data_IF_809360938455
#
_entry.id   IF_809360938455
#
_cell.length_a   1.000
_cell.length_b   1.000
_cell.length_c   1.000
_cell.angle_alpha   90.00
_cell.angle_beta   90.00
_cell.angle_gamma   90.00
#
_symmetry.space_group_name_H-M   'P 1'
#
loop_
_entity.id
_entity.type
_entity.pdbx_description
1 polymer ?
#
# COMPACT_ATOMS: atom_id res chain seq x y z
N UNK A 1 -38.39 10.07 4.19
CA UNK A 1 -38.04 8.63 3.78
C UNK A 1 -37.17 8.73 5.25
N UNK A 2 -37.13 7.80 5.39
CA UNK A 2 -35.88 7.90 6.78
C UNK A 2 -34.68 6.46 5.79
N UNK A 3 -33.20 6.96 5.68
CA UNK A 3 -32.63 6.46 4.63
C UNK A 3 -31.91 5.41 5.70
N UNK A 4 -31.24 4.39 5.21
CA UNK A 4 -30.80 3.12 6.21
C UNK A 4 -29.44 3.04 5.28
N UNK A 5 -28.12 2.72 6.50
CA UNK A 5 -27.39 2.02 6.03
C UNK A 5 -27.15 1.29 6.88
N UNK A 6 -26.55 0.00 6.04
CA UNK A 6 -26.27 -1.35 6.29
C UNK A 6 -25.04 -2.01 6.24
N UNK A 7 -24.50 -2.56 6.74
CA UNK A 7 -23.30 -3.25 6.10
C UNK A 7 -24.11 -5.06 6.26
N UNK A 8 -24.05 -5.44 5.29
CA UNK A 8 -24.51 -7.07 4.60
C UNK A 8 -23.09 -7.63 4.94
N UNK A 9 -23.61 -9.40 5.40
CA UNK A 9 -22.58 -10.36 5.81
C UNK A 9 -22.56 -11.15 4.54
N UNK A 10 -21.67 -11.80 4.71
CA UNK A 10 -22.10 -13.04 3.80
C UNK A 10 -23.15 -13.97 2.94
N UNK A 11 -23.89 -14.01 3.96
CA UNK A 11 -25.28 -14.65 3.68
C UNK A 11 -26.24 -13.58 3.44
N UNK A 12 -26.18 -12.35 3.25
CA UNK A 12 -27.28 -11.12 3.10
C UNK A 12 -28.23 -11.19 4.13
N UNK A 13 -27.24 -10.95 5.54
CA UNK A 13 -27.91 -11.22 7.06
C UNK A 13 -27.13 -9.79 6.82
N UNK A 14 -27.48 -8.75 7.75
CA UNK A 14 -27.36 -7.48 7.81
C UNK A 14 -26.23 -7.60 9.19
N UNK A 15 -25.32 -7.32 9.61
CA UNK A 15 -24.24 -6.96 10.24
C UNK A 15 -24.14 -5.85 11.30
N UNK A 16 -24.35 -5.08 10.51
CA UNK A 16 -24.71 -3.67 10.70
C UNK A 16 -25.50 -2.91 10.51
N UNK A 17 -26.70 -1.85 11.19
CA UNK A 17 -27.65 -1.05 10.68
C UNK A 17 -27.57 0.28 11.27
N UNK A 18 -27.65 1.54 10.37
CA UNK A 18 -28.21 2.74 10.89
C UNK A 18 -29.15 3.16 10.10
N UNK A 19 -30.01 4.09 11.07
CA UNK A 19 -31.06 4.60 10.58
C UNK A 19 -30.57 6.50 10.74
N UNK A 20 -31.13 6.88 9.62
CA UNK A 20 -31.05 8.27 9.75
C UNK A 20 -32.63 8.76 8.98
N UNK A 21 -32.84 9.63 9.67
CA UNK A 21 -34.15 10.19 9.52
C UNK A 21 -34.31 11.07 8.75
N UNK A 22 -35.60 11.58 8.34
CA UNK A 22 -35.20 12.47 7.35
C UNK A 22 -34.14 13.36 7.15
N UNK A 23 -33.66 13.90 6.02
CA UNK A 23 -32.23 15.16 6.32
C UNK A 23 -33.45 16.09 6.71
N UNK A 24 -32.48 16.39 8.05
CA UNK A 24 -32.98 17.99 8.65
C UNK A 24 -32.27 18.98 8.11
N UNK A 25 -33.34 19.87 7.63
CA UNK A 25 -32.32 20.98 7.24
C UNK A 25 -31.29 21.81 7.76
N UNK A 26 -31.16 21.55 9.10
CA UNK A 26 -29.93 21.63 10.34
C UNK A 26 -29.92 20.76 10.67
N UNK A 27 -28.87 19.71 10.06
CA UNK A 27 -28.13 18.57 10.83
C UNK A 27 -26.88 19.45 11.70
N UNK A 28 -26.74 19.72 12.77
CA UNK A 28 -25.65 20.48 13.16
C UNK A 28 -24.21 20.14 12.59
N UNK A 29 -23.71 20.71 12.12
CA UNK A 29 -22.23 20.52 11.44
C UNK A 29 -21.58 19.67 11.79
N UNK A 30 -21.54 19.63 13.52
CA UNK A 30 -20.41 18.99 13.55
C UNK A 30 -20.51 17.23 13.96
N UNK A 31 -22.15 16.99 13.94
CA UNK A 31 -22.55 15.79 14.29
C UNK A 31 -22.27 14.73 13.36
N UNK A 32 -21.84 14.82 12.30
CA UNK A 32 -21.80 14.32 10.90
C UNK A 32 -20.49 15.03 10.13
N UNK A 33 -19.69 15.37 10.91
CA UNK A 33 -18.38 15.88 9.61
C UNK A 33 -17.75 14.64 10.14
N UNK A 34 -17.40 13.77 10.80
CA UNK A 34 -16.97 12.57 10.02
C UNK A 34 -17.30 11.40 9.42
N UNK A 35 -18.45 11.33 9.55
CA UNK A 35 -19.26 10.59 8.87
C UNK A 35 -19.35 10.87 7.35
N UNK A 36 -19.76 12.55 7.42
CA UNK A 36 -19.71 12.75 5.39
C UNK A 36 -18.34 12.60 5.34
N UNK A 37 -17.12 12.78 6.17
CA UNK A 37 -15.94 12.83 5.48
C UNK A 37 -15.14 11.30 5.03
N UNK A 38 -15.92 10.30 6.18
CA UNK A 38 -15.47 9.01 5.48
C UNK A 38 -16.51 8.34 4.49
N UNK A 39 -17.60 9.58 3.86
CA UNK A 39 -18.25 8.44 3.03
C UNK A 39 -17.79 9.09 1.76
N UNK A 40 -17.62 10.82 1.68
CA UNK A 40 -16.74 11.34 0.64
C UNK A 40 -15.32 10.42 0.28
N UNK A 41 -14.98 9.61 1.36
CA UNK A 41 -13.74 9.30 0.74
C UNK A 41 -13.71 8.39 0.62
N UNK A 42 -14.49 7.32 1.22
CA UNK A 42 -14.98 6.08 0.65
C UNK A 42 -15.46 5.69 -0.29
N UNK A 43 -16.38 7.04 -1.12
CA UNK A 43 -16.85 7.50 -2.66
C UNK A 43 -15.65 7.64 -3.56
N UNK A 44 -14.45 7.90 -3.21
CA UNK A 44 -13.33 8.37 -4.31
C UNK A 44 -12.73 7.31 -4.22
N UNK A 45 -12.39 6.06 -3.57
CA UNK A 45 -12.04 5.35 -3.96
C UNK A 45 -13.34 4.43 -5.27
N UNK A 46 -12.99 4.70 -6.45
CA UNK A 46 -13.89 3.88 -7.37
C UNK A 46 -12.57 2.96 -8.31
N UNK A 47 -13.56 1.20 -7.98
CA UNK A 47 -12.25 0.52 -8.42
C UNK A 47 -14.06 -0.51 -9.22
N UNK A 48 -14.33 -0.53 -10.21
CA UNK A 48 -15.22 -0.80 -11.51
C UNK A 48 -16.86 -0.61 -10.90
N UNK A 49 -17.48 -0.06 -11.65
CA UNK A 49 -18.99 -0.29 -11.61
C UNK A 49 -19.72 -1.50 -12.01
N UNK A 50 -20.59 -1.99 -11.13
CA UNK A 50 -21.27 -3.14 -11.12
C UNK A 50 -22.87 -2.74 -10.87
N UNK A 51 -23.41 -2.00 -11.53
CA UNK A 51 -24.90 -1.63 -11.46
C UNK A 51 -25.56 -3.11 -11.62
N UNK A 52 -26.42 -2.82 -10.56
CA UNK A 52 -27.38 -3.97 -10.35
C UNK A 52 -29.26 -3.28 -9.65
N UNK A 53 -29.96 -2.65 -10.40
CA UNK A 53 -31.19 -1.89 -10.23
C UNK A 53 -32.24 -2.61 -9.51
N UNK A 54 -32.88 -1.91 -8.81
CA UNK A 54 -34.37 -1.16 -8.95
C UNK A 54 -33.82 0.29 -8.28
N UNK A 55 -34.79 0.96 -8.80
CA UNK A 55 -34.81 2.54 -8.67
C UNK A 55 -34.80 3.41 -7.46
N UNK A 56 -34.19 2.95 -6.28
CA UNK A 56 -34.22 3.56 -5.30
C UNK A 56 -33.30 3.59 -4.48
N UNK A 57 -32.31 2.24 -4.17
CA UNK A 57 -31.07 1.86 -3.41
C UNK A 57 -30.01 1.06 -3.87
N UNK A 58 -28.73 1.66 -3.13
CA UNK A 58 -27.42 0.67 -3.67
C UNK A 58 -26.77 0.92 -2.29
N UNK A 59 -25.85 -0.32 -2.38
CA UNK A 59 -25.02 -0.84 -1.30
C UNK A 59 -23.64 -0.93 -1.38
N UNK A 60 -22.68 -0.24 -1.02
CA UNK A 60 -20.99 -0.32 -1.30
C UNK A 60 -20.12 -0.96 0.16
N UNK A 61 -19.86 -2.15 -0.11
CA UNK A 61 -18.91 -2.45 0.76
C UNK A 61 -17.81 -3.02 0.13
N UNK A 62 -16.64 -2.12 0.86
CA UNK A 62 -15.19 -2.24 0.72
C UNK A 62 -14.67 -3.14 1.47
N UNK A 63 -14.34 -4.41 1.29
CA UNK A 63 -13.29 -5.30 1.95
C UNK A 63 -12.37 -6.23 0.86
N UNK A 64 -11.05 -5.72 1.57
CA UNK A 64 -10.33 -6.59 1.57
C UNK A 64 -9.06 -5.35 2.44
N UNK A 65 -8.97 -6.11 3.81
CA UNK A 65 -8.16 -5.43 4.90
C UNK A 65 -7.01 -5.89 4.71
N UNK A 66 -6.35 -5.66 3.72
CA UNK A 66 -4.82 -5.75 4.01
C UNK A 66 -4.42 -4.78 4.37
N UNK A 67 -3.91 -5.11 5.62
CA UNK A 67 -3.19 -4.42 7.14
C UNK A 67 -2.70 -2.99 6.45
N UNK A 68 -3.43 -1.95 6.59
CA UNK A 68 -3.27 -0.53 6.23
C UNK A 68 -2.54 0.48 7.81
N UNK A 69 -1.25 0.62 7.44
CA UNK A 69 -0.46 0.79 8.42
C UNK A 69 -0.67 2.44 8.48
N UNK A 70 -1.24 3.07 9.36
CA UNK A 70 -1.96 4.77 9.43
C UNK A 70 -0.59 5.52 9.79
N UNK A 71 0.18 6.72 9.17
CA UNK A 71 0.65 7.71 9.57
C UNK A 71 0.51 8.89 9.63
N UNK A 72 0.34 9.40 10.65
CA UNK A 72 -0.43 11.04 10.90
C UNK A 72 1.04 11.65 10.74
N UNK A 73 0.63 12.37 9.26
CA UNK A 73 1.73 13.61 8.88
C UNK A 73 0.45 15.01 8.95
N UNK A 74 0.93 15.48 9.50
CA UNK A 74 0.30 17.27 9.54
C UNK A 74 -1.37 17.33 9.40
N UNK A 75 -2.01 16.35 9.75
CA UNK A 75 -3.48 16.03 9.62
C UNK A 75 -4.50 15.68 8.28
N UNK A 76 -3.37 14.89 7.84
CA UNK A 76 -3.90 14.34 6.53
C UNK A 76 -3.45 12.38 7.05
N UNK A 77 -4.49 11.81 6.81
CA UNK A 77 -4.37 10.18 6.72
C UNK A 77 -3.29 10.16 5.33
N UNK A 78 -2.10 9.37 5.26
CA UNK A 78 -2.09 9.07 4.21
C UNK A 78 -2.34 7.46 4.06
N UNK A 79 -3.13 6.98 3.31
CA UNK A 79 -3.50 5.49 3.13
C UNK A 79 -2.02 4.89 2.13
N UNK A 80 -1.09 4.40 3.05
CA UNK A 80 -0.45 3.29 2.15
C UNK A 80 -0.64 2.15 2.41
N UNK A 81 -0.74 1.39 0.70
CA UNK A 81 -1.03 0.07 0.75
C UNK A 81 -0.02 -0.98 1.54
N UNK A 82 -0.80 -1.84 1.97
CA UNK A 82 -0.27 -2.65 2.92
C UNK A 82 1.19 -3.41 1.93
N UNK A 83 1.83 -3.79 2.94
CA UNK A 83 3.41 -3.83 2.35
C UNK A 83 3.69 -5.28 2.41
N UNK A 84 4.21 -5.87 1.66
CA UNK A 84 4.32 -7.26 1.24
C UNK A 84 6.28 -7.38 1.42
N UNK A 85 6.36 -8.31 2.34
CA UNK A 85 8.24 -8.73 2.33
C UNK A 85 8.81 -10.31 1.74
N UNK A 86 10.01 -9.92 1.30
CA UNK A 86 10.64 -11.09 0.55
C UNK A 86 11.53 -11.11 1.43
N UNK A 87 12.04 -12.95 1.55
CA UNK A 87 13.03 -13.31 2.80
C UNK A 87 14.25 -12.69 3.00
N UNK A 88 14.60 -11.99 1.93
CA UNK A 88 15.80 -11.21 1.69
C UNK A 88 15.49 -9.49 1.51
N UNK A 89 14.84 -9.37 2.87
CA UNK A 89 14.42 -7.96 3.07
C UNK A 89 14.14 -7.09 2.51
N UNK A 90 13.68 -7.34 1.36
CA UNK A 90 12.96 -6.01 0.32
C UNK A 90 11.28 -6.12 0.89
N UNK A 91 10.74 -5.07 0.87
CA UNK A 91 9.55 -5.07 0.63
C UNK A 91 9.14 -4.03 -0.87
N UNK A 92 7.67 -4.64 -0.63
CA UNK A 92 7.00 -4.26 -2.23
C UNK A 92 5.08 -3.63 -1.41
N UNK A 93 4.86 -2.72 -1.83
CA UNK A 93 3.71 -1.79 -1.51
C UNK A 93 2.73 -1.60 -3.20
N UNK A 94 1.27 -2.26 -3.19
CA UNK A 94 0.94 -2.03 -4.30
C UNK A 94 -0.11 -1.38 -4.58
N UNK A 95 -0.36 -0.30 -5.60
CA UNK A 95 -1.82 0.23 -6.00
C UNK A 95 -1.28 0.14 -7.03
N UNK A 96 -2.89 -0.16 -7.75
CA UNK A 96 -3.47 -0.26 -9.26
C UNK A 96 -2.29 -0.96 -9.88
N UNK A 97 -1.60 -2.11 -10.01
CA UNK A 97 -1.21 -3.12 -10.84
C UNK A 97 0.50 -2.61 -10.77
N UNK A 98 0.78 -1.74 -9.29
CA UNK A 98 1.73 -0.90 -9.66
C UNK A 98 2.28 -0.90 -8.26
N UNK A 99 3.92 -1.54 -8.28
CA UNK A 99 4.43 -2.21 -7.05
C UNK A 99 5.35 -1.32 -7.05
N UNK A 100 5.58 -0.27 -6.00
CA UNK A 100 6.98 0.20 -5.22
C UNK A 100 7.56 -0.73 -4.29
N UNK A 101 8.76 -0.63 -3.98
CA UNK A 101 9.71 -1.43 -3.70
C UNK A 101 11.03 -1.08 -3.53
N UNK A 102 11.44 -1.44 -2.54
CA UNK A 102 12.78 -1.10 -1.26
C UNK A 102 13.34 -1.90 -0.44
N UNK A 103 14.77 -1.80 -0.04
CA UNK A 103 14.86 -2.56 1.54
C UNK A 103 13.88 -2.26 2.81
N UNK A 104 14.06 -2.83 3.33
CA UNK A 104 13.35 -2.49 5.06
C UNK A 104 14.61 -2.24 6.07
N UNK A 105 13.70 -1.28 7.03
CA UNK A 105 14.35 -1.31 8.07
C UNK A 105 15.43 -2.04 8.92
N UNK A 106 15.43 -3.36 9.05
CA UNK A 106 16.40 -4.70 9.21
C UNK A 106 16.99 -4.34 8.21
N UNK A 107 17.25 -4.94 7.50
CA UNK A 107 18.16 -4.70 5.92
C UNK A 107 19.46 -3.48 6.05
N UNK A 108 18.96 -1.96 6.13
CA UNK A 108 19.47 -0.76 6.22
C UNK A 108 20.40 -0.87 7.20
N UNK A 109 19.96 -1.26 9.09
CA UNK A 109 20.10 -1.43 10.09
C UNK A 109 21.56 -2.39 9.89
N UNK A 110 21.02 -3.43 8.99
CA UNK A 110 22.65 -4.26 8.82
C UNK A 110 23.62 -4.31 8.18
N UNK A 111 23.08 -3.29 7.29
CA UNK A 111 24.28 -2.58 6.41
C UNK A 111 25.11 -1.52 7.11
N UNK A 112 24.39 -0.88 7.66
CA UNK A 112 24.82 0.22 8.11
C UNK A 112 24.97 1.65 7.52
N UNK A 113 25.43 2.68 7.72
CA UNK A 113 25.84 3.82 6.65
C UNK A 113 25.69 3.56 5.07
N UNK A 114 24.64 3.50 4.23
CA UNK A 114 24.66 3.57 3.05
C UNK A 114 25.29 5.01 2.44
N UNK A 115 26.47 4.38 1.38
CA UNK A 115 27.42 5.32 0.70
C UNK A 115 26.80 5.29 -0.82
N UNK A 116 26.29 4.00 -1.45
CA UNK A 116 26.03 4.02 -3.01
C UNK A 116 24.70 2.96 -2.81
N UNK A 117 24.26 2.99 -4.31
CA UNK A 117 23.11 1.86 -4.65
C UNK A 117 23.02 2.11 -6.18
N UNK A 118 23.20 1.10 -6.57
CA UNK A 118 22.91 0.80 -7.81
C UNK A 118 21.64 0.42 -8.06
N UNK A 119 20.75 1.30 -9.29
CA UNK A 119 19.45 1.14 -9.10
C UNK A 119 18.96 0.77 -10.63
N UNK A 120 17.88 -0.05 -11.24
CA UNK A 120 17.65 -0.81 -12.22
C UNK A 120 17.57 0.24 -13.47
N UNK A 121 17.22 -0.15 -14.93
CA UNK A 121 16.50 0.67 -15.72
C UNK A 121 15.23 1.16 -15.76
N UNK A 122 14.68 1.85 -16.26
CA UNK A 122 13.41 2.47 -16.94
C UNK A 122 12.95 1.25 -17.84
N UNK A 123 11.94 0.55 -17.65
CA UNK A 123 11.62 -0.69 -19.06
C UNK A 123 12.10 -1.98 -19.01
N UNK A 124 13.24 -2.36 -17.97
CA UNK A 124 13.82 -3.62 -17.52
C UNK A 124 12.46 -4.31 -17.41
N UNK A 125 12.56 -5.71 -18.11
CA UNK A 125 12.13 -6.29 -17.65
C UNK A 125 12.40 -7.35 -17.13
N UNK A 126 11.93 -8.48 -15.81
CA UNK A 126 12.72 -8.99 -14.56
C UNK A 126 11.76 -10.31 -13.99
N UNK A 127 12.15 -10.97 -14.22
CA UNK A 127 11.60 -12.33 -12.73
C UNK A 127 11.61 -12.20 -11.57
N UNK A 128 10.66 -12.28 -10.61
CA UNK A 128 11.02 -12.85 -9.49
C UNK A 128 12.19 -12.99 -8.89
N UNK A 129 12.65 -13.12 -8.31
CA UNK A 129 14.26 -13.18 -7.43
C UNK A 129 15.48 -13.03 -8.77
N UNK A 130 15.10 -12.10 -9.87
CA UNK A 130 16.26 -11.56 -10.56
C UNK A 130 16.95 -10.17 -9.45
N UNK A 131 18.07 -10.28 -10.10
CA UNK A 131 18.78 -9.22 -9.56
C UNK A 131 19.05 -7.92 -10.32
N UNK A 132 18.20 -7.01 -9.68
CA UNK A 132 17.86 -5.97 -10.16
C UNK A 132 18.75 -4.58 -9.75
N UNK A 133 19.92 -4.31 -9.00
CA UNK A 133 20.75 -3.50 -8.49
C UNK A 133 21.68 -4.31 -7.28
N UNK A 134 22.08 -3.38 -6.27
CA UNK A 134 22.79 -3.74 -5.24
C UNK A 134 22.83 -2.38 -3.89
N UNK A 135 23.29 -2.17 -3.46
CA UNK A 135 23.60 -1.57 -2.19
C UNK A 135 24.97 -1.39 -1.45
N UNK A 136 25.56 -0.25 -1.54
CA UNK A 136 26.64 -0.65 -0.78
C UNK A 136 26.84 0.52 0.66
N UNK A 137 27.47 -0.62 1.72
CA UNK A 137 27.15 0.44 2.80
C UNK A 137 29.25 0.78 3.30
N UNK A 138 29.36 1.92 4.02
CA UNK A 138 30.55 1.71 4.67
C UNK A 138 31.03 0.23 5.74
N UNK A 139 30.05 -0.86 4.98
CA UNK A 139 30.51 -2.28 6.27
C UNK A 139 30.67 -3.54 4.96
N UNK A 140 29.41 -3.49 4.05
CA UNK A 140 28.89 -4.19 3.62
C UNK A 140 28.21 -4.04 2.70
N UNK A 141 28.08 -4.74 1.27
CA UNK A 141 27.42 -4.82 -0.01
C UNK A 141 26.39 -5.81 -0.16
N UNK A 142 25.44 -5.43 -0.71
CA UNK A 142 24.10 -6.27 -0.66
C UNK A 142 22.98 -6.48 -2.04
N UNK A 143 23.18 -7.44 -3.19
CA UNK A 143 22.35 -7.25 -4.17
C UNK A 143 20.98 -7.31 -3.57
N UNK A 144 20.22 -6.67 -4.46
CA UNK A 144 18.58 -6.36 -4.44
C UNK A 144 18.10 -7.18 -5.47
N UNK A 145 17.44 -7.85 -4.93
CA UNK A 145 16.00 -8.67 -5.78
C UNK A 145 14.99 -8.36 -6.01
N UNK A 146 14.52 -8.61 -7.03
CA UNK A 146 12.75 -8.35 -7.47
C UNK A 146 12.02 -8.85 -6.80
N UNK A 147 11.16 -8.81 -6.24
CA UNK A 147 10.37 -9.27 -5.46
C UNK A 147 9.01 -9.64 -5.65
N UNK A 148 8.78 -9.67 -7.18
CA UNK A 148 7.92 -9.92 -8.15
C UNK A 148 8.60 -9.70 -9.76
N UNK A 149 7.53 -10.26 -10.61
CA UNK A 149 8.16 -10.78 -12.41
C UNK A 149 7.40 -9.22 -12.81
N UNK A 150 7.88 -8.39 -13.71
CA UNK A 150 7.48 -7.68 -14.01
C UNK A 150 8.24 -6.91 -15.21
N UNK A 151 7.43 -4.98 -15.49
CA UNK A 151 8.52 -4.19 -15.81
C UNK A 151 8.86 -3.11 -15.06
N UNK A 152 9.84 -2.55 -14.80
CA UNK A 152 9.94 -1.16 -14.26
C UNK A 152 9.81 -0.09 -15.04
N UNK A 153 8.60 0.77 -14.67
CA UNK A 153 8.41 1.96 -15.13
C UNK A 153 8.89 3.13 -14.40
N UNK A 154 9.45 3.10 -13.38
CA UNK A 154 9.85 4.45 -11.99
C UNK A 154 11.12 3.93 -11.41
N UNK A 155 12.15 4.98 -11.38
CA UNK A 155 13.06 4.47 -10.38
C UNK A 155 13.46 5.91 -9.53
N UNK A 156 14.18 5.76 -8.49
CA UNK A 156 14.08 7.26 -7.25
C UNK A 156 15.46 7.57 -7.62
N UNK A 157 15.42 8.37 -8.49
CA UNK A 157 16.65 9.30 -9.03
C UNK A 157 17.09 9.66 -8.36
N UNK A 158 16.78 10.54 -7.05
CA UNK A 158 17.04 10.68 -5.98
C UNK A 158 18.03 10.01 -4.60
N UNK A 159 18.13 8.65 -5.31
CA UNK A 159 19.02 8.07 -4.30
C UNK A 159 20.34 7.88 -4.72
N UNK A 160 20.61 8.79 -6.12
CA UNK A 160 22.08 8.71 -6.86
C UNK A 160 22.65 10.10 -6.24
N UNK A 161 22.03 10.90 -5.57
CA UNK A 161 22.24 11.70 -5.40
C UNK A 161 22.11 11.83 -3.27
N UNK A 162 21.39 11.25 -3.21
CA UNK A 162 21.21 10.94 -1.68
C UNK A 162 21.11 9.76 -1.17
N UNK A 163 21.79 8.56 -1.27
CA UNK A 163 21.90 7.34 -0.59
C UNK A 163 21.33 7.07 0.31
N UNK A 164 21.83 7.98 1.69
CA UNK A 164 21.02 7.72 3.29
C UNK A 164 19.94 8.17 3.14
N UNK A 165 19.33 8.48 2.16
CA UNK A 165 17.50 8.13 2.34
C UNK A 165 17.21 6.72 2.53
N UNK A 166 17.92 5.41 2.27
CA UNK A 166 17.62 4.42 2.37
C UNK A 166 17.82 3.91 3.70
N UNK A 167 19.00 4.58 4.39
CA UNK A 167 19.36 4.40 6.39
C UNK A 167 17.64 5.61 6.93
N UNK A 168 17.70 6.63 6.37
CA UNK A 168 16.38 7.35 6.96
C UNK A 168 15.20 7.61 7.01
N UNK A 169 14.76 6.87 5.67
CA UNK A 169 13.39 6.99 5.08
C UNK A 169 13.29 5.47 4.32
N UNK A 170 13.79 4.39 4.60
CA UNK A 170 13.64 3.13 4.28
C UNK A 170 11.80 2.87 3.04
N UNK A 171 11.28 3.01 3.87
CA UNK A 171 9.76 2.99 3.29
C UNK A 171 8.81 3.66 2.85
N UNK A 172 9.22 5.27 2.81
CA UNK A 172 9.02 6.27 2.65
C UNK A 172 9.39 7.34 1.19
N UNK A 173 10.70 7.72 1.63
CA UNK A 173 11.62 8.08 0.56
C UNK A 173 13.04 7.44 0.17
N UNK A 174 13.23 5.78 0.66
CA UNK A 174 14.15 5.73 0.22
C UNK A 174 13.70 4.24 -0.38
N UNK A 175 12.44 3.91 -1.12
CA UNK A 175 12.33 3.36 -2.39
C UNK A 175 12.51 3.43 -3.39
N UNK A 176 13.09 2.27 -3.80
CA UNK A 176 14.49 1.56 -5.08
C UNK A 176 13.81 2.35 -6.47
N UNK A 177 12.85 1.65 -7.25
CA UNK A 177 11.71 1.09 -8.04
C UNK A 177 10.09 1.03 -7.87
N UNK A 178 9.75 1.50 -8.75
CA UNK A 178 8.30 1.05 -9.14
C UNK A 178 7.65 -0.18 -10.22
N UNK A 179 7.66 -0.91 -10.24
CA UNK A 179 7.56 -2.26 -11.53
C UNK A 179 6.33 -2.78 -11.83
N UNK A 180 5.26 -2.89 -12.77
CA UNK A 180 4.29 -2.94 -13.29
C UNK A 180 4.05 -4.30 -13.39
N UNK A 181 3.38 -4.68 -12.47
CA UNK A 181 3.20 -6.84 -12.07
C UNK A 181 2.92 -7.28 -13.28
N UNK A 182 3.33 -8.34 -13.66
CA UNK A 182 2.86 -8.84 -15.05
C UNK A 182 2.29 -10.46 -14.56
N UNK A 183 2.61 -10.57 -12.58
CA UNK A 183 1.63 -11.17 -12.60
C UNK A 183 1.23 -11.31 -10.65
N UNK A 184 0.14 -10.70 -10.44
CA UNK A 184 -0.41 -10.64 -9.12
C UNK A 184 -0.45 -11.53 -8.37
N UNK A 185 -0.34 -12.93 -8.62
CA UNK A 185 -0.31 -13.64 -7.70
C UNK A 185 0.80 -14.47 -7.31
N UNK A 186 1.89 -13.63 -7.95
CA UNK A 186 3.41 -13.84 -7.06
C UNK A 186 3.22 -13.27 -5.69
N UNK A 187 2.23 -12.26 -5.52
CA UNK A 187 2.09 -11.43 -4.13
C UNK A 187 1.89 -12.24 -2.73
N UNK A 188 0.78 -13.06 -3.31
CA UNK A 188 0.68 -14.57 -1.99
C UNK A 188 1.66 -15.06 -1.37
N UNK A 189 2.81 -15.40 -2.34
CA UNK A 189 4.08 -15.77 -1.73
C UNK A 189 5.07 -15.19 -0.81
N UNK A 190 4.77 -13.88 -1.04
CA UNK A 190 5.45 -12.72 0.14
C UNK A 190 5.17 -12.77 1.46
N UNK A 191 5.35 -12.65 2.21
CA UNK A 191 5.21 -12.53 3.58
C UNK A 191 4.25 -10.98 3.74
N UNK A 192 3.67 -11.34 4.96
CA UNK A 192 3.04 -10.04 5.26
C UNK A 192 3.58 -9.84 6.43
N UNK A 193 3.35 -8.14 6.99
CA UNK A 193 4.21 -7.70 8.06
C UNK A 193 4.30 -8.74 9.67
N UNK A 194 3.32 -9.37 9.96
CA UNK A 194 3.47 -10.33 11.04
C UNK A 194 4.13 -11.78 10.55
N UNK A 195 4.13 -12.41 9.46
CA UNK A 195 5.51 -12.96 9.13
C UNK A 195 6.58 -12.74 8.84
N UNK A 196 7.06 -11.52 8.70
CA UNK A 196 8.07 -10.58 8.71
C UNK A 196 8.66 -10.22 9.85
N UNK A 197 7.98 -9.48 10.73
CA UNK A 197 8.28 -9.73 12.20
C UNK A 197 9.00 -10.85 13.06
N UNK A 198 8.16 -12.06 12.51
CA UNK A 198 8.49 -12.93 12.94
C UNK A 198 9.89 -13.70 12.44
N UNK A 199 10.31 -13.31 11.15
CA UNK A 199 11.51 -14.06 10.64
C UNK A 199 12.47 -13.10 10.95
N UNK A 200 12.57 -11.90 11.43
CA UNK A 200 13.28 -10.86 11.71
C UNK A 200 13.74 -11.06 13.53
N UNK A 201 13.32 -11.87 14.00
CA UNK A 201 13.16 -11.96 15.63
C UNK A 201 14.87 -12.86 15.94
#
# INVERSE_FOLDING_TARGET
MNSYFIIVGTQDNPLYEAEFGPLQKEAKKDEYRHLNQFILHSSLDIIDELQYGTNQKYLKIVDKFNVFDYSRRNGTFLFNPARKYTPDHEWISVTNGIGTFGITDYAQTALGDVVYIEVPSIGDVVKEKDQIGAVESVKAASDIYSPVSGEIVEINEKLQENPGLINTSPYVDGWIAKIKLANEGELEALMDEKAYEEHTK
#
